data_IF_536650705692
#
_entry.id   IF_536650705692
#
_cell.length_a   1.000
_cell.length_b   1.000
_cell.length_c   1.000
_cell.angle_alpha   90.00
_cell.angle_beta   90.00
_cell.angle_gamma   90.00
#
_symmetry.space_group_name_H-M   'P 1'
#
loop_
_entity.id
_entity.type
_entity.pdbx_description
1 polymer ?
#
# COMPACT_ATOMS: atom_id res chain seq x y z
N UNK A 1 41.05 38.59 -49.89
CA UNK A 1 40.87 38.77 -48.24
C UNK A 1 39.87 39.43 -47.72
N UNK A 2 38.25 38.60 -48.12
CA UNK A 2 36.89 38.86 -47.79
C UNK A 2 35.99 37.97 -46.69
N UNK A 3 36.51 36.50 -46.68
CA UNK A 3 35.31 35.75 -46.14
C UNK A 3 35.59 35.04 -44.70
N UNK A 4 36.47 35.78 -43.79
CA UNK A 4 36.76 35.30 -42.83
C UNK A 4 35.88 36.74 -41.55
N UNK A 5 35.25 37.66 -42.26
CA UNK A 5 34.55 38.71 -41.24
C UNK A 5 33.07 38.44 -41.28
N UNK A 6 32.30 37.45 -42.34
CA UNK A 6 30.95 37.15 -42.14
C UNK A 6 30.69 36.06 -40.63
N UNK A 7 31.72 35.03 -40.27
CA UNK A 7 30.86 34.53 -39.46
C UNK A 7 31.27 35.00 -38.00
N UNK A 8 31.28 35.97 -37.96
CA UNK A 8 31.61 36.25 -36.11
C UNK A 8 30.58 36.80 -35.97
N UNK A 9 29.71 37.62 -37.31
CA UNK A 9 28.18 38.77 -37.17
C UNK A 9 27.05 37.35 -36.86
N UNK A 10 27.02 36.44 -37.38
CA UNK A 10 26.03 35.47 -37.24
C UNK A 10 26.39 34.51 -35.56
N UNK A 11 26.92 34.58 -35.47
CA UNK A 11 27.54 33.69 -34.09
C UNK A 11 26.83 34.82 -33.29
N UNK A 12 27.46 36.26 -32.95
CA UNK A 12 27.25 37.24 -32.07
C UNK A 12 25.62 37.96 -32.39
N UNK A 13 24.86 37.17 -33.15
CA UNK A 13 23.80 37.56 -33.55
C UNK A 13 22.49 35.99 -32.81
N UNK A 14 23.30 34.95 -32.71
CA UNK A 14 22.53 34.03 -32.51
C UNK A 14 22.97 34.07 -30.31
N UNK A 15 23.94 34.35 -30.10
CA UNK A 15 24.21 34.01 -29.07
C UNK A 15 24.03 35.59 -28.37
N UNK A 16 23.49 36.74 -28.94
CA UNK A 16 22.93 37.80 -28.49
C UNK A 16 21.34 37.52 -28.56
N UNK A 17 20.69 36.82 -29.57
CA UNK A 17 19.43 36.39 -29.56
C UNK A 17 18.93 35.12 -28.19
N UNK A 18 19.97 34.55 -28.18
CA UNK A 18 19.92 33.07 -27.62
C UNK A 18 20.65 33.71 -26.14
N UNK A 19 21.21 34.85 -25.72
CA UNK A 19 20.98 35.72 -24.40
C UNK A 19 19.93 36.65 -23.90
N UNK A 20 19.14 37.41 -24.96
CA UNK A 20 18.36 37.77 -24.87
C UNK A 20 16.94 36.79 -24.81
N UNK A 21 16.64 35.61 -25.35
CA UNK A 21 15.94 34.41 -25.00
C UNK A 21 15.75 34.30 -23.42
N UNK A 22 16.83 34.23 -22.73
CA UNK A 22 17.33 33.32 -21.59
C UNK A 22 17.14 34.58 -20.33
N UNK A 23 17.61 35.93 -21.03
CA UNK A 23 17.29 37.25 -20.16
C UNK A 23 15.75 37.25 -20.52
N UNK A 24 15.05 37.76 -21.18
CA UNK A 24 13.82 37.43 -21.24
C UNK A 24 13.26 36.67 -20.80
N UNK A 25 13.31 34.85 -20.13
CA UNK A 25 12.40 34.29 -19.78
C UNK A 25 12.82 34.33 -17.90
N UNK A 26 13.99 35.28 -18.11
CA UNK A 26 14.39 35.49 -16.56
C UNK A 26 14.00 36.55 -15.83
N UNK A 27 13.17 37.69 -16.57
CA UNK A 27 12.52 38.86 -16.63
C UNK A 27 11.57 39.25 -17.04
N UNK A 28 10.73 38.19 -17.88
CA UNK A 28 9.00 38.35 -18.23
C UNK A 28 7.91 37.73 -17.31
N UNK A 29 8.72 36.96 -16.08
CA UNK A 29 7.96 36.49 -14.73
C UNK A 29 7.84 37.06 -14.03
N UNK A 30 8.21 37.66 -13.43
CA UNK A 30 9.18 38.16 -12.08
C UNK A 30 7.30 39.46 -11.58
N UNK A 31 6.98 39.94 -12.38
CA UNK A 31 6.59 41.43 -11.68
C UNK A 31 5.08 41.14 -11.56
N UNK A 32 3.82 40.89 -13.16
CA UNK A 32 2.95 40.82 -13.59
C UNK A 32 2.13 39.70 -12.77
N UNK A 33 2.77 38.64 -13.09
CA UNK A 33 2.32 37.05 -12.33
C UNK A 33 2.48 37.16 -10.84
N UNK A 34 3.28 37.77 -10.55
CA UNK A 34 2.77 38.18 -9.08
C UNK A 34 1.52 38.80 -8.17
N UNK A 35 1.09 39.82 -8.66
CA UNK A 35 -0.13 40.50 -8.09
C UNK A 35 -1.35 39.77 -8.27
N UNK A 36 -1.59 38.85 -9.77
CA UNK A 36 -3.29 38.39 -9.87
C UNK A 36 -3.08 37.04 -9.15
N UNK A 37 -1.90 36.69 -8.73
CA UNK A 37 -2.40 35.02 -7.76
C UNK A 37 -2.04 35.20 -6.24
N UNK A 38 -2.14 36.58 -5.97
CA UNK A 38 -1.73 36.83 -4.27
C UNK A 38 -2.73 36.10 -3.51
N UNK A 39 -4.74 36.71 -3.81
CA UNK A 39 -5.29 36.23 -3.28
C UNK A 39 -6.35 35.23 -3.57
N UNK A 40 -5.81 34.35 -5.01
CA UNK A 40 -6.92 33.28 -5.77
C UNK A 40 -6.83 32.41 -5.51
N UNK A 41 -8.16 31.80 -4.96
CA UNK A 41 -7.82 30.29 -4.93
C UNK A 41 -7.98 29.68 -5.97
N UNK A 42 -7.61 28.55 -6.43
CA UNK A 42 -7.43 27.62 -7.89
C UNK A 42 -7.73 26.43 -7.65
N UNK A 43 -8.70 25.73 -8.46
CA UNK A 43 -8.61 24.05 -8.47
C UNK A 43 -8.07 23.91 -9.18
N UNK A 44 -7.54 22.34 -8.92
CA UNK A 44 -6.81 21.46 -9.47
C UNK A 44 -7.12 20.82 -10.37
N UNK A 45 -6.85 20.36 -11.98
CA UNK A 45 -7.38 19.57 -12.39
C UNK A 45 -7.45 18.07 -11.97
N UNK A 46 -6.47 18.04 -11.52
CA UNK A 46 -6.59 16.62 -10.65
C UNK A 46 -6.81 16.39 -9.63
N UNK A 47 -7.31 15.65 -8.67
CA UNK A 47 -7.29 14.93 -7.45
C UNK A 47 -5.78 15.17 -6.86
N UNK A 48 -5.34 15.97 -5.58
CA UNK A 48 -4.08 15.69 -4.92
C UNK A 48 -4.44 15.33 -3.64
N UNK A 49 -3.08 14.72 -3.24
CA UNK A 49 -3.22 14.16 -1.70
C UNK A 49 -2.73 15.12 -1.26
N UNK A 50 -4.18 15.77 -0.25
CA UNK A 50 -4.12 16.80 0.95
C UNK A 50 -4.19 16.13 2.29
N UNK A 51 -3.27 14.74 2.76
CA UNK A 51 -3.25 14.67 3.64
C UNK A 51 -1.42 14.15 4.05
N UNK A 52 -1.58 14.64 5.32
CA UNK A 52 0.27 14.06 5.52
C UNK A 52 -0.32 12.19 6.10
N UNK A 53 0.10 11.76 5.70
CA UNK A 53 -0.02 9.73 6.09
C UNK A 53 0.90 9.99 7.60
N UNK A 54 1.05 9.66 8.35
CA UNK A 54 2.13 9.05 9.57
C UNK A 54 1.97 7.96 10.02
N UNK A 55 2.22 7.39 10.13
CA UNK A 55 2.78 5.69 11.33
C UNK A 55 2.70 6.09 12.74
N UNK A 56 2.70 4.76 13.11
CA UNK A 56 2.03 4.49 14.38
C UNK A 56 2.61 5.22 15.33
N UNK A 57 3.69 5.70 15.38
CA UNK A 57 5.16 6.51 16.02
C UNK A 57 5.01 7.87 15.49
N UNK A 58 4.26 8.34 14.91
CA UNK A 58 4.74 9.98 14.42
C UNK A 58 5.48 10.04 13.27
N UNK A 59 6.27 9.20 12.79
CA UNK A 59 6.88 9.25 11.74
C UNK A 59 6.41 9.55 10.53
N UNK A 60 6.71 10.12 9.47
CA UNK A 60 5.99 10.84 8.45
C UNK A 60 6.16 9.56 6.97
N UNK A 61 5.22 8.56 6.96
CA UNK A 61 4.99 7.72 5.75
C UNK A 61 5.06 8.64 4.14
N UNK A 62 4.53 10.17 4.30
CA UNK A 62 4.78 11.01 3.05
C UNK A 62 5.79 12.02 3.78
N UNK A 63 5.94 13.09 2.69
CA UNK A 63 6.60 14.18 2.56
C UNK A 63 5.68 15.41 1.78
N UNK A 64 6.22 16.43 1.73
CA UNK A 64 6.08 17.58 1.03
C UNK A 64 7.01 17.79 -0.13
N UNK A 65 6.38 17.86 -1.40
CA UNK A 65 7.52 18.09 -2.29
C UNK A 65 6.90 19.51 -3.12
N UNK A 66 8.05 20.39 -3.73
CA UNK A 66 8.24 21.09 -4.76
C UNK A 66 7.84 20.74 -6.48
N UNK A 67 6.33 20.79 -6.92
CA UNK A 67 6.77 20.22 -7.80
C UNK A 67 5.70 21.46 -8.97
N UNK A 68 6.29 21.24 -10.52
CA UNK A 68 6.15 22.41 -11.48
C UNK A 68 4.48 21.85 -11.94
N UNK A 69 4.06 23.06 -12.23
CA UNK A 69 2.56 23.25 -12.60
C UNK A 69 1.95 24.65 -13.18
N UNK A 70 0.84 24.71 -14.19
CA UNK A 70 0.42 25.31 -14.77
C UNK A 70 -0.77 26.23 -14.32
N UNK A 71 -0.78 27.42 -13.90
CA UNK A 71 -2.31 28.15 -14.22
C UNK A 71 -2.24 28.39 -15.26
N UNK A 72 -3.89 27.85 -16.11
CA UNK A 72 -4.52 28.10 -17.45
C UNK A 72 -5.62 28.61 -16.44
N UNK A 73 -5.34 29.49 -17.63
CA UNK A 73 -6.75 30.84 -17.21
C UNK A 73 -6.90 30.56 -18.85
N UNK A 74 -8.37 30.40 -19.19
CA UNK A 74 -8.97 29.52 -20.35
C UNK A 74 -8.90 30.88 -20.95
N UNK A 75 -9.92 32.28 -20.62
CA UNK A 75 -10.05 33.74 -20.96
C UNK A 75 -8.79 34.09 -22.12
N UNK A 76 -7.85 33.96 -21.49
CA UNK A 76 -6.27 34.61 -22.18
C UNK A 76 -5.58 33.47 -22.50
N UNK A 77 -5.91 32.53 -22.96
CA UNK A 77 -5.38 31.59 -24.30
C UNK A 77 -5.65 31.45 -25.74
N UNK A 78 -4.55 32.08 -26.58
CA UNK A 78 -4.62 31.94 -28.02
C UNK A 78 -5.62 30.85 -28.35
N UNK A 79 -6.36 30.89 -29.74
CA UNK A 79 -7.46 30.24 -29.74
C UNK A 79 -6.80 28.57 -30.33
N UNK A 80 -5.93 28.59 -30.26
CA UNK A 80 -4.85 27.13 -30.96
C UNK A 80 -4.93 26.29 -29.85
N UNK A 81 -4.28 27.18 -28.90
CA UNK A 81 -3.75 26.68 -27.80
C UNK A 81 -5.18 26.10 -26.52
N UNK A 82 -6.05 26.64 -26.86
CA UNK A 82 -7.17 26.70 -26.47
C UNK A 82 -7.71 24.95 -26.92
N UNK A 83 -8.13 25.09 -28.42
CA UNK A 83 -8.63 24.04 -28.77
C UNK A 83 -7.45 22.93 -28.82
N UNK A 84 -5.91 23.38 -28.03
CA UNK A 84 -5.58 21.80 -28.25
C UNK A 84 -5.52 21.33 -26.68
N UNK A 85 -5.53 22.71 -25.67
CA UNK A 85 -5.73 21.99 -24.85
C UNK A 85 -7.43 21.02 -24.25
N UNK A 86 -8.53 21.87 -24.79
CA UNK A 86 -9.74 21.17 -24.97
C UNK A 86 -9.88 19.79 -26.12
N UNK A 87 -9.16 19.60 -26.43
CA UNK A 87 -8.98 18.43 -27.09
C UNK A 87 -8.98 17.46 -26.32
N UNK A 88 -7.50 17.35 -25.52
CA UNK A 88 -6.80 16.32 -24.77
C UNK A 88 -7.82 16.83 -23.25
N UNK A 89 -8.35 17.46 -22.41
CA UNK A 89 -8.90 17.90 -21.77
C UNK A 89 -9.95 18.65 -21.46
N UNK A 90 -10.99 17.94 -22.48
CA UNK A 90 -12.24 18.64 -22.63
C UNK A 90 -13.22 19.07 -21.21
N UNK A 91 -13.20 17.83 -20.36
CA UNK A 91 -13.72 18.56 -19.08
C UNK A 91 -13.43 19.21 -18.00
N UNK A 92 -12.08 19.36 -18.00
CA UNK A 92 -11.25 20.63 -17.75
C UNK A 92 -11.23 22.10 -18.04
N UNK A 93 -11.54 21.88 -19.03
CA UNK A 93 -11.43 23.12 -19.88
C UNK A 93 -12.76 23.79 -20.75
N UNK A 94 -13.96 22.71 -20.27
CA UNK A 94 -15.03 23.63 -20.56
C UNK A 94 -15.51 24.76 -19.63
N UNK A 95 -14.80 24.85 -18.57
CA UNK A 95 -14.88 25.76 -17.70
C UNK A 95 -14.10 26.96 -18.01
N UNK A 96 -15.18 28.17 -17.67
CA UNK A 96 -14.11 29.36 -18.33
C UNK A 96 -13.16 29.78 -16.75
N UNK A 97 -13.44 29.15 -15.58
CA UNK A 97 -12.42 29.48 -14.79
C UNK A 97 -11.01 29.03 -14.96
N UNK A 98 -10.36 29.39 -13.89
CA UNK A 98 -9.09 29.83 -13.99
C UNK A 98 -8.72 28.40 -13.16
N UNK A 99 -7.36 27.02 -13.75
CA UNK A 99 -7.52 25.59 -13.14
C UNK A 99 -5.56 25.93 -12.90
N UNK A 100 -5.68 25.30 -11.96
CA UNK A 100 -4.40 24.75 -11.61
C UNK A 100 -4.11 23.58 -12.14
N UNK A 101 -2.91 22.95 -12.92
CA UNK A 101 -2.87 21.22 -14.15
C UNK A 101 -1.43 21.24 -13.34
N UNK A 102 -1.76 20.48 -12.47
CA UNK A 102 -0.38 19.54 -11.35
C UNK A 102 -0.26 18.53 -12.51
N UNK A 103 0.25 18.63 -13.99
CA UNK A 103 -0.15 17.22 -14.99
C UNK A 103 1.70 16.51 -14.34
N UNK A 104 2.25 15.25 -15.26
CA UNK A 104 3.23 14.86 -15.04
C UNK A 104 3.49 14.40 -16.54
N UNK A 105 2.42 14.41 -17.48
CA UNK A 105 2.15 14.02 -18.83
C UNK A 105 3.87 14.20 -19.87
N UNK A 106 3.64 13.39 -20.88
CA UNK A 106 4.53 14.42 -21.79
C UNK A 106 3.79 15.19 -22.55
N UNK A 107 2.58 15.62 -22.31
CA UNK A 107 1.96 16.40 -23.31
C UNK A 107 2.39 17.64 -22.27
N UNK A 108 1.71 17.78 -20.97
CA UNK A 108 2.34 18.44 -20.04
C UNK A 108 3.55 19.23 -20.05
N UNK A 109 4.63 18.29 -19.95
CA UNK A 109 6.07 19.02 -19.87
C UNK A 109 6.22 19.94 -21.08
N UNK A 110 5.67 19.62 -22.31
CA UNK A 110 5.55 20.34 -23.78
C UNK A 110 5.27 21.47 -23.33
N UNK A 111 3.63 21.70 -22.70
CA UNK A 111 3.04 22.50 -22.26
C UNK A 111 3.84 23.67 -21.48
N UNK A 112 4.85 23.41 -20.39
CA UNK A 112 5.19 24.01 -19.72
C UNK A 112 6.07 24.93 -20.60
N UNK A 113 6.69 24.59 -21.42
CA UNK A 113 7.61 25.08 -22.16
C UNK A 113 6.97 26.30 -23.32
N UNK A 114 5.62 26.18 -23.28
CA UNK A 114 4.90 27.13 -24.56
C UNK A 114 4.94 28.78 -23.73
N UNK A 115 5.71 29.40 -24.31
CA UNK A 115 5.11 31.34 -23.54
C UNK A 115 4.34 31.49 -24.50
N UNK A 116 3.01 31.57 -24.06
CA UNK A 116 1.52 31.72 -24.27
C UNK A 116 0.51 32.59 -23.62
N UNK A 117 0.40 33.62 -23.23
CA UNK A 117 -0.60 34.02 -22.86
C UNK A 117 -2.01 33.05 -21.88
N UNK A 118 -2.03 33.05 -20.73
CA UNK A 118 -2.99 32.31 -20.27
C UNK A 118 -2.53 31.14 -19.73
N UNK A 119 -0.98 30.83 -20.03
CA UNK A 119 -0.36 29.29 -19.32
C UNK A 119 0.79 30.04 -18.66
N UNK A 120 0.68 30.24 -16.67
CA UNK A 120 1.75 30.87 -16.18
C UNK A 120 2.47 29.34 -15.74
N UNK A 121 3.34 29.41 -15.96
CA UNK A 121 4.23 28.27 -14.81
C UNK A 121 4.45 28.38 -13.58
N UNK A 122 4.01 27.64 -12.30
CA UNK A 122 3.74 28.09 -10.78
C UNK A 122 4.77 26.63 -10.53
N UNK A 123 5.20 26.74 -8.94
CA UNK A 123 5.32 26.17 -8.03
C UNK A 123 4.06 25.54 -7.48
N UNK A 124 3.92 24.41 -7.26
CA UNK A 124 2.75 23.44 -6.09
C UNK A 124 3.36 22.70 -4.63
N UNK A 125 3.00 22.77 -3.71
CA UNK A 125 3.37 22.34 -2.65
C UNK A 125 2.20 20.93 -2.80
N UNK A 126 3.40 19.90 -2.92
CA UNK A 126 2.15 18.15 -2.91
C UNK A 126 2.91 17.47 -1.63
N UNK A 127 1.79 16.51 -1.41
CA UNK A 127 1.80 15.38 -0.32
C UNK A 127 2.18 14.24 -1.48
N UNK A 128 3.37 13.95 -1.66
CA UNK A 128 3.90 12.40 -2.38
C UNK A 128 4.32 11.50 -0.99
N UNK A 129 4.27 10.40 -1.29
CA UNK A 129 5.25 8.99 -0.37
C UNK A 129 6.72 9.32 -0.25
N UNK A 130 7.14 9.27 1.18
CA UNK A 130 8.57 9.35 1.69
C UNK A 130 9.31 8.36 0.69
N UNK A 131 10.39 8.76 0.96
CA UNK A 131 11.49 7.94 0.13
C UNK A 131 11.36 6.77 0.82
N UNK A 132 11.18 5.22 -0.04
CA UNK A 132 11.30 3.96 0.31
C UNK A 132 9.96 3.47 0.52
N UNK A 133 8.66 4.57 0.74
CA UNK A 133 7.57 3.88 0.78
C UNK A 133 6.76 3.32 -0.39
N UNK A 134 5.95 2.62 -0.67
CA UNK A 134 5.54 2.29 -1.76
C UNK A 134 4.19 3.44 -1.85
N UNK A 135 4.40 3.64 -3.18
CA UNK A 135 3.01 4.54 -3.52
C UNK A 135 2.14 4.39 -3.69
N UNK A 136 1.86 2.62 -4.08
CA UNK A 136 0.19 2.10 -3.87
C UNK A 136 -0.42 1.78 -2.49
N UNK A 137 0.43 1.50 -1.52
CA UNK A 137 0.48 1.41 -0.22
C UNK A 137 -0.30 3.29 -0.04
N UNK A 138 0.25 4.06 -0.12
CA UNK A 138 0.01 5.24 0.54
C UNK A 138 -1.12 5.38 -0.45
N UNK A 139 -1.78 5.73 -1.56
CA UNK A 139 -2.89 5.71 -2.33
C UNK A 139 -3.88 5.26 -2.01
N UNK A 140 -3.61 3.92 -1.20
CA UNK A 140 -4.81 2.69 -1.10
C UNK A 140 -5.18 3.99 0.43
N UNK A 141 -4.12 4.04 1.60
CA UNK A 141 -4.63 4.59 2.60
C UNK A 141 -5.41 5.69 2.74
N UNK A 142 -4.35 6.39 1.70
CA UNK A 142 -5.46 7.91 1.38
C UNK A 142 -6.76 7.85 0.75
N UNK A 143 -7.15 6.81 0.03
CA UNK A 143 -8.33 7.12 -0.48
C UNK A 143 -9.37 6.33 0.91
N UNK A 144 -8.81 5.35 1.26
CA UNK A 144 -9.66 5.16 2.78
C UNK A 144 -9.88 6.41 3.46
N UNK A 145 -9.04 7.20 3.77
CA UNK A 145 -9.62 8.40 4.65
C UNK A 145 -9.73 9.12 4.05
N UNK A 146 -10.32 9.29 2.65
CA UNK A 146 -10.49 10.22 1.95
C UNK A 146 -9.78 11.43 1.97
N UNK A 147 -8.69 11.10 1.79
CA UNK A 147 -7.33 12.05 1.83
C UNK A 147 -6.98 12.82 0.34
N UNK A 148 -7.65 12.68 -0.77
CA UNK A 148 -7.77 12.89 -2.17
C UNK A 148 -8.65 14.01 -2.03
N UNK A 149 -8.32 15.49 -2.70
CA UNK A 149 -9.22 16.41 -3.08
C UNK A 149 -9.13 17.47 -4.23
N UNK A 150 -9.61 18.11 -4.25
CA UNK A 150 -10.26 19.08 -5.85
C UNK A 150 -10.59 20.15 -5.10
N UNK A 151 -10.01 20.63 -3.65
CA UNK A 151 -10.69 21.74 -2.85
C UNK A 151 -9.87 22.76 -3.45
N UNK A 152 -10.20 23.98 -3.35
CA UNK A 152 -9.40 25.03 -4.53
C UNK A 152 -8.14 25.41 -3.39
N UNK A 153 -7.17 25.76 -3.82
CA UNK A 153 -5.44 25.28 -3.59
C UNK A 153 -5.10 27.08 -2.95
N UNK A 154 -4.36 27.83 -2.12
CA UNK A 154 -4.57 28.58 -1.40
C UNK A 154 -2.51 29.19 -2.20
N UNK A 155 -2.50 30.43 -2.71
CA UNK A 155 -1.29 30.76 -2.68
C UNK A 155 -0.58 31.33 -1.17
N UNK A 156 0.71 30.51 -1.17
CA UNK A 156 1.79 30.93 -0.34
C UNK A 156 2.55 32.05 -0.34
N UNK A 157 2.45 32.43 -1.24
CA UNK A 157 4.38 33.45 -1.93
C UNK A 157 5.03 32.58 -2.31
N UNK A 158 5.42 31.58 -1.92
CA UNK A 158 6.28 30.48 -2.55
C UNK A 158 5.45 29.45 -3.71
N UNK A 159 4.33 29.21 -3.53
CA UNK A 159 3.55 28.46 -4.75
C UNK A 159 2.58 28.54 -4.54
N UNK A 160 1.29 27.48 -4.74
CA UNK A 160 0.06 26.90 -4.72
C UNK A 160 0.03 25.71 -3.58
N UNK A 161 -0.72 25.23 -2.51
CA UNK A 161 -0.93 24.57 -1.53
C UNK A 161 -2.37 24.22 -1.36
N UNK A 162 -2.31 22.72 -1.16
CA UNK A 162 -3.65 22.24 -0.89
C UNK A 162 -3.88 22.18 0.60
N UNK A 163 -5.09 22.50 1.52
CA UNK A 163 -5.50 22.27 2.77
C UNK A 163 -5.04 21.17 3.13
N UNK A 164 -3.98 20.98 4.31
CA UNK A 164 -3.62 19.92 4.82
C UNK A 164 -4.34 19.35 5.90
N UNK A 165 -4.85 17.70 5.93
CA UNK A 165 -5.12 17.36 7.20
C UNK A 165 -4.03 16.30 8.06
N UNK A 166 -4.24 15.54 8.99
CA UNK A 166 -2.88 14.79 9.15
C UNK A 166 -3.71 13.46 9.53
N UNK A 167 -3.51 12.10 8.78
CA UNK A 167 -3.61 10.49 8.93
C UNK A 167 -2.98 10.21 9.80
N UNK A 168 -3.52 9.30 10.82
CA UNK A 168 -2.60 8.21 11.79
C UNK A 168 -3.34 6.95 11.56
N UNK A 169 -2.15 5.90 10.78
CA UNK A 169 -2.13 4.71 10.68
C UNK A 169 -0.97 3.97 11.48
N UNK A 170 -1.11 2.77 11.96
CA UNK A 170 -0.71 1.34 12.18
C UNK A 170 0.85 1.41 11.83
N UNK A 171 0.82 1.36 10.60
CA UNK A 171 1.90 1.16 9.49
C UNK A 171 3.36 1.95 10.38
N UNK A 172 4.72 0.79 10.33
CA UNK A 172 5.95 1.44 10.98
C UNK A 172 6.69 1.77 9.71
N UNK A 173 6.78 2.76 9.24
CA UNK A 173 8.15 2.78 8.19
C UNK A 173 9.72 2.53 8.50
N UNK A 174 9.77 2.10 9.97
CA UNK A 174 11.08 1.49 10.21
C UNK A 174 10.93 -0.07 9.94
N UNK A 175 9.84 -0.67 10.31
CA UNK A 175 10.06 -2.26 10.48
C UNK A 175 9.96 -2.40 8.72
N UNK A 176 8.97 -1.77 7.77
CA UNK A 176 9.31 -1.80 6.20
C UNK A 176 10.61 -1.55 6.07
N UNK A 177 11.60 -0.17 6.74
CA UNK A 177 12.96 -0.06 6.13
C UNK A 177 13.79 -1.18 6.91
N UNK A 178 13.61 -2.25 7.62
CA UNK A 178 14.30 -3.15 8.56
C UNK A 178 13.92 -4.18 7.52
N UNK A 179 12.70 -4.45 7.12
CA UNK A 179 12.58 -5.51 6.44
C UNK A 179 12.75 -5.51 4.66
N UNK A 180 12.55 -4.53 3.60
CA UNK A 180 13.09 -3.76 2.24
C UNK A 180 13.89 -4.75 2.26
N UNK A 181 15.72 -4.56 2.31
CA UNK A 181 16.56 -5.17 2.08
C UNK A 181 16.32 -6.64 2.15
N UNK A 182 16.10 -7.05 2.62
CA UNK A 182 15.72 -8.52 2.95
C UNK A 182 14.64 -9.45 1.76
N UNK A 183 13.88 -8.53 1.71
CA UNK A 183 13.20 -9.17 -0.02
C UNK A 183 13.35 -9.34 -1.07
N UNK A 184 13.77 -10.87 -1.78
CA UNK A 184 13.87 -10.98 -2.85
C UNK A 184 12.86 -10.28 -4.14
N UNK A 185 13.36 -10.14 -5.37
CA UNK A 185 12.43 -9.84 -6.24
C UNK A 185 11.48 -10.96 -6.61
N UNK A 186 10.17 -10.35 -6.34
CA UNK A 186 9.07 -11.48 -6.92
C UNK A 186 8.33 -11.76 -5.69
N UNK A 187 8.57 -11.37 -4.54
CA UNK A 187 7.96 -11.50 -3.16
C UNK A 187 7.09 -10.38 -2.51
N UNK A 188 6.42 -11.04 -1.37
CA UNK A 188 5.64 -9.60 -0.64
C UNK A 188 5.67 -10.00 0.72
N UNK A 189 5.25 -9.22 1.50
CA UNK A 189 5.10 -9.31 3.51
C UNK A 189 4.07 -9.01 3.98
N UNK A 190 3.71 -9.21 4.57
CA UNK A 190 2.33 -8.52 5.52
C UNK A 190 2.43 -8.81 6.94
N UNK A 191 3.10 -7.77 7.65
CA UNK A 191 2.61 -8.02 8.84
C UNK A 191 1.58 -7.29 10.12
N UNK A 192 0.94 -8.37 10.49
CA UNK A 192 -0.21 -7.81 11.34
C UNK A 192 -0.05 -8.38 12.86
N UNK A 193 -0.32 -6.97 13.71
CA UNK A 193 -0.43 -7.57 15.29
C UNK A 193 -1.66 -8.29 15.57
N UNK A 194 -1.54 -9.09 17.07
CA UNK A 194 -3.23 -9.28 17.73
C UNK A 194 -4.36 -8.56 17.46
N UNK A 195 -4.04 -7.49 17.59
CA UNK A 195 -5.32 -6.56 17.46
C UNK A 195 -5.74 -6.27 16.11
N UNK A 196 -5.50 -7.10 14.75
CA UNK A 196 -5.96 -6.76 13.51
C UNK A 196 -5.10 -5.15 12.69
N UNK A 197 -4.44 -4.85 13.71
CA UNK A 197 -3.25 -3.66 12.13
C UNK A 197 -2.61 -4.13 11.94
N UNK A 198 -2.55 -3.48 10.44
CA UNK A 198 -1.55 -4.04 9.58
C UNK A 198 -0.04 -2.81 9.73
N UNK A 199 1.32 -3.54 10.21
CA UNK A 199 2.27 -2.78 10.90
C UNK A 199 3.22 -2.63 9.75
N UNK A 200 3.34 -3.78 8.77
CA UNK A 200 3.92 -3.01 7.36
C UNK A 200 3.78 -4.23 6.37
N UNK A 201 3.65 -4.09 5.12
CA UNK A 201 3.53 -4.23 3.97
C UNK A 201 3.98 -4.26 2.90
N UNK A 202 4.84 -4.69 2.34
CA UNK A 202 5.93 -4.53 1.16
C UNK A 202 5.67 -5.51 -0.34
N UNK A 203 6.05 -5.12 -1.27
CA UNK A 203 6.03 -6.22 -2.36
C UNK A 203 7.34 -5.55 -2.95
N UNK A 204 8.23 -6.65 -3.42
CA UNK A 204 9.29 -6.44 -4.01
C UNK A 204 9.28 -6.81 -6.05
N UNK A 205 9.10 -6.16 -6.91
CA UNK A 205 9.26 -4.84 -6.71
C UNK A 205 8.71 -4.02 -6.30
N UNK A 206 8.79 -2.82 -5.74
CA UNK A 206 8.20 -1.56 -5.14
C UNK A 206 6.83 -0.82 -5.73
N UNK A 207 5.62 -1.34 -5.41
CA UNK A 207 4.49 -0.67 -5.97
C UNK A 207 3.67 -1.93 -7.04
N UNK A 208 4.18 -3.33 -6.37
CA UNK A 208 3.22 -4.75 -7.29
C UNK A 208 2.16 -4.90 -6.33
N UNK A 209 0.92 -5.36 -7.04
CA UNK A 209 0.25 -5.82 -6.29
C UNK A 209 0.16 -6.89 -5.35
N UNK A 210 1.04 -7.01 -5.15
CA UNK A 210 1.67 -9.08 -4.96
C UNK A 210 1.01 -9.21 -4.17
N UNK A 211 0.66 -7.88 -3.01
CA UNK A 211 0.63 -8.52 -1.60
C UNK A 211 -1.21 -8.39 -1.46
N UNK A 212 -1.98 -8.30 -2.67
CA UNK A 212 -3.30 -8.26 -2.85
C UNK A 212 -3.83 -9.27 -3.75
N UNK A 213 -2.55 -9.81 -4.88
CA UNK A 213 -2.71 -10.96 -5.73
C UNK A 213 -2.76 -12.72 -5.11
N UNK A 214 -3.99 -12.69 -4.98
CA UNK A 214 -4.57 -14.50 -4.80
C UNK A 214 -3.94 -15.35 -5.11
N UNK A 215 -3.24 -16.41 -4.61
CA UNK A 215 -2.27 -17.45 -4.59
C UNK A 215 -2.30 -18.23 -4.22
N UNK A 216 -2.43 -20.07 -5.25
CA UNK A 216 -2.77 -20.74 -4.11
C UNK A 216 -2.04 -21.12 -3.07
N UNK A 217 -2.56 -20.99 -1.92
CA UNK A 217 -2.20 -21.10 -0.44
C UNK A 217 -1.92 -22.75 0.04
N UNK A 218 -2.22 -23.73 -0.45
CA UNK A 218 -2.19 -25.37 -0.29
C UNK A 218 -2.12 -25.15 1.22
N UNK A 219 -1.02 -26.12 1.90
CA UNK A 219 -1.70 -26.75 3.34
C UNK A 219 -1.08 -25.39 4.08
N UNK A 220 -1.00 -24.38 3.63
CA UNK A 220 -0.42 -22.98 4.35
C UNK A 220 -1.93 -22.97 5.94
N UNK A 221 -2.87 -22.76 5.78
CA UNK A 221 -4.16 -22.82 6.49
C UNK A 221 -4.18 -24.06 7.18
N UNK A 222 -3.16 -25.05 7.14
CA UNK A 222 -3.85 -26.21 8.39
C UNK A 222 -3.52 -26.08 9.88
N UNK A 223 -2.43 -24.96 9.70
CA UNK A 223 -2.71 -25.33 11.60
C UNK A 223 -3.69 -23.91 11.95
N UNK A 224 -4.42 -23.20 11.31
CA UNK A 224 -5.34 -22.69 11.76
C UNK A 224 -6.78 -23.37 11.66
N UNK A 225 -6.90 -23.86 11.08
CA UNK A 225 -8.15 -24.99 10.59
C UNK A 225 -7.71 -25.80 11.76
N UNK A 226 -7.08 -26.85 12.19
CA UNK A 226 -6.58 -27.66 12.82
C UNK A 226 -7.08 -26.92 14.12
N UNK A 227 -6.40 -25.75 14.32
CA UNK A 227 -6.55 -25.08 16.02
C UNK A 227 -8.48 -25.14 15.71
N UNK A 228 -9.53 -24.87 14.87
CA UNK A 228 -10.91 -24.87 14.92
C UNK A 228 -11.36 -26.01 14.67
N UNK A 229 -11.23 -27.09 14.15
CA UNK A 229 -10.90 -28.55 14.39
C UNK A 229 -11.16 -29.07 16.02
N UNK A 230 -10.07 -28.93 16.48
CA UNK A 230 -9.76 -29.17 17.90
C UNK A 230 -10.76 -28.49 19.06
N UNK A 231 -11.66 -27.60 18.46
CA UNK A 231 -12.73 -27.02 19.44
C UNK A 231 -14.05 -28.05 19.53
N UNK A 232 -13.63 -28.83 18.44
CA UNK A 232 -15.08 -29.93 18.07
C UNK A 232 -14.46 -31.35 18.35
N UNK A 233 -14.68 -31.55 19.37
CA UNK A 233 -14.11 -33.11 20.86
C UNK A 233 -14.68 -34.16 19.14
N UNK A 234 -15.72 -33.95 19.02
CA UNK A 234 -16.51 -35.52 17.82
C UNK A 234 -15.41 -35.45 16.80
N UNK A 235 -14.58 -34.61 16.48
CA UNK A 235 -13.64 -34.99 14.69
C UNK A 235 -12.93 -35.85 15.59
N UNK A 236 -12.30 -36.01 16.86
CA UNK A 236 -11.40 -36.68 17.07
C UNK A 236 -11.44 -37.83 17.81
N UNK A 237 -12.44 -38.06 18.17
CA UNK A 237 -13.40 -39.63 19.10
C UNK A 237 -12.72 -40.53 18.26
N UNK A 238 -11.89 -41.11 19.15
CA UNK A 238 -11.35 -43.04 18.46
C UNK A 238 -10.30 -42.42 17.71
N UNK A 239 -9.55 -41.54 17.40
CA UNK A 239 -8.29 -41.39 16.60
C UNK A 239 -6.91 -41.11 17.40
N UNK A 240 -6.24 -41.48 16.92
CA UNK A 240 -5.03 -41.40 17.62
C UNK A 240 -4.07 -40.41 16.78
N UNK A 241 -3.41 -39.54 17.78
CA UNK A 241 -2.62 -38.09 16.80
C UNK A 241 -1.43 -38.54 15.87
N UNK A 242 -1.08 -40.32 16.27
CA UNK A 242 0.19 -40.58 15.28
C UNK A 242 -0.66 -41.76 14.23
N UNK A 243 -1.97 -41.90 13.95
CA UNK A 243 -2.57 -42.29 12.79
C UNK A 243 -2.01 -42.20 11.43
N UNK A 244 -1.52 -43.01 10.50
CA UNK A 244 -1.05 -42.27 9.45
C UNK A 244 -2.95 -41.68 8.51
N UNK A 245 -2.48 -40.77 7.71
CA UNK A 245 -3.38 -39.78 7.28
C UNK A 245 -4.55 -39.35 8.09
N UNK A 246 -4.07 -39.25 9.37
CA UNK A 246 -4.83 -38.11 10.24
C UNK A 246 -5.76 -37.17 9.59
N UNK A 247 -5.23 -36.60 8.95
CA UNK A 247 -5.60 -35.26 8.57
C UNK A 247 -6.87 -35.41 7.15
N UNK A 248 -6.49 -36.86 6.48
CA UNK A 248 -7.45 -37.44 5.93
C UNK A 248 -8.55 -37.56 5.90
N UNK A 249 -8.86 -38.40 7.34
CA UNK A 249 -9.59 -38.76 8.24
C UNK A 249 -11.08 -37.68 8.74
N UNK A 250 -10.04 -36.39 9.76
CA UNK A 250 -10.23 -34.94 9.87
C UNK A 250 -10.75 -34.06 8.76
N UNK A 251 -10.92 -34.25 7.57
CA UNK A 251 -11.60 -33.77 6.27
C UNK A 251 -12.44 -34.65 5.52
N UNK A 252 -12.52 -35.37 6.08
CA UNK A 252 -13.68 -36.55 5.61
C UNK A 252 -14.93 -36.28 7.33
N UNK A 253 -14.40 -36.36 8.07
CA UNK A 253 -15.69 -36.55 9.23
C UNK A 253 -15.77 -34.86 9.40
N UNK A 254 -15.20 -33.78 9.02
CA UNK A 254 -15.49 -32.52 9.06
C UNK A 254 -16.72 -32.02 7.94
N UNK A 255 -16.62 -32.57 6.98
CA UNK A 255 -17.52 -32.39 5.63
C UNK A 255 -16.96 -30.73 5.48
N UNK A 256 -17.20 -30.88 3.97
CA UNK A 256 -17.05 -29.52 3.03
C UNK A 256 -17.72 -28.90 3.75
N UNK A 257 -19.20 -28.76 4.07
CA UNK A 257 -19.98 -27.52 4.37
C UNK A 257 -19.17 -26.54 5.92
N UNK A 258 -18.90 -27.80 6.50
CA UNK A 258 -17.86 -27.19 8.08
C UNK A 258 -16.59 -26.61 7.83
N UNK A 259 -16.39 -27.12 7.07
CA UNK A 259 -14.71 -26.54 6.16
C UNK A 259 -15.05 -25.45 5.73
N UNK A 260 -15.86 -24.91 5.04
CA UNK A 260 -16.22 -23.90 4.29
C UNK A 260 -16.73 -22.99 5.13
N UNK A 261 -17.78 -22.90 5.85
CA UNK A 261 -17.92 -22.17 7.06
C UNK A 261 -16.65 -21.97 7.51
N UNK A 262 -15.50 -22.64 7.86
CA UNK A 262 -14.41 -22.26 8.94
C UNK A 262 -13.57 -21.73 8.53
N UNK A 263 -13.39 -21.66 7.02
CA UNK A 263 -12.74 -20.62 6.44
C UNK A 263 -13.52 -19.56 5.78
N UNK A 264 -14.89 -19.58 5.98
CA UNK A 264 -15.61 -17.86 6.15
C UNK A 264 -15.11 -17.03 7.49
N UNK A 265 -15.26 -17.99 8.60
CA UNK A 265 -15.20 -17.45 9.59
C UNK A 265 -13.81 -16.74 10.15
N UNK A 266 -12.53 -17.55 9.61
CA UNK A 266 -11.47 -17.09 9.75
C UNK A 266 -11.33 -15.59 8.66
N UNK A 267 -12.23 -15.85 7.97
CA UNK A 267 -12.10 -14.60 6.33
C UNK A 267 -11.82 -14.61 5.51
N UNK A 268 -11.70 -15.84 5.27
CA UNK A 268 -11.37 -16.23 3.74
C UNK A 268 -12.58 -16.23 2.78
N UNK A 269 -12.72 -15.54 1.57
CA UNK A 269 -13.83 -15.49 0.59
C UNK A 269 -14.06 -14.28 -0.17
N UNK A 270 -14.81 -14.49 -1.11
CA UNK A 270 -15.37 -13.18 -1.72
C UNK A 270 -15.73 -11.67 -0.87
N UNK A 271 -14.43 -10.83 -0.86
CA UNK A 271 -15.01 -9.28 -0.31
C UNK A 271 -13.82 -8.43 0.10
N UNK A 272 -14.24 -7.49 0.68
CA UNK A 272 -12.79 -7.26 1.55
C UNK A 272 -11.84 -7.40 2.46
N UNK A 273 -10.57 -7.69 2.39
CA UNK A 273 -10.03 -8.28 3.67
C UNK A 273 -9.84 -6.86 4.31
N UNK A 274 -9.42 -5.88 3.83
CA UNK A 274 -8.76 -4.54 3.76
C UNK A 274 -9.89 -3.71 3.44
N UNK A 275 -10.18 -2.30 3.57
CA UNK A 275 -10.95 -1.28 3.06
C UNK A 275 -9.65 -0.28 2.13
N UNK A 276 -10.56 -0.13 0.95
CA UNK A 276 -9.38 0.22 0.08
C UNK A 276 -8.83 -0.93 -0.86
N UNK A 277 -8.91 -2.07 -0.43
CA UNK A 277 -8.02 -3.27 -1.66
C UNK A 277 -8.47 -2.78 -2.86
N UNK A 278 -7.42 -2.40 -3.80
CA UNK A 278 -8.24 -2.69 -4.93
C UNK A 278 -8.46 -3.85 -5.83
N UNK A 279 -8.22 -5.16 -5.62
CA UNK A 279 -8.87 -6.53 -6.03
C UNK A 279 -9.84 -7.25 -5.15
N UNK A 280 -11.14 -7.43 -5.28
CA UNK A 280 -11.65 -8.40 -4.56
C UNK A 280 -10.94 -9.80 -4.77
N UNK A 281 -11.04 -10.44 -3.12
CA UNK A 281 -10.12 -11.81 -2.69
C UNK A 281 -10.77 -12.52 -3.48
N UNK A 282 -10.89 -13.89 -3.77
CA UNK A 282 -11.62 -14.55 -5.06
C UNK A 282 -12.50 -15.31 -4.09
N UNK A 283 -13.60 -16.27 -4.43
CA UNK A 283 -14.42 -16.65 -3.98
C UNK A 283 -14.38 -18.23 -3.70
N UNK A 284 -14.87 -18.49 -2.13
CA UNK A 284 -14.59 -20.06 -1.66
C UNK A 284 -14.85 -20.69 -3.12
N UNK A 285 -14.41 -22.34 -3.30
CA UNK A 285 -14.86 -22.66 -4.24
C UNK A 285 -16.50 -23.86 -3.52
N UNK A 286 -17.06 -23.46 -4.72
CA UNK A 286 -18.46 -24.51 -4.72
C UNK A 286 -18.55 -25.93 -4.53
N UNK A 287 -17.11 -26.33 -4.90
CA UNK A 287 -17.25 -28.14 -4.61
C UNK A 287 -16.04 -28.19 -3.21
N UNK A 288 -16.04 -29.51 -3.42
CA UNK A 288 -15.68 -30.42 -2.42
C UNK A 288 -13.54 -29.72 -2.69
N UNK A 289 -13.73 -28.73 -0.80
CA UNK A 289 -12.49 -28.23 -0.67
C UNK A 289 -11.26 -29.41 0.22
N UNK A 290 -10.60 -29.83 -0.48
CA UNK A 290 -9.70 -30.82 0.54
C UNK A 290 -8.65 -29.36 1.23
N UNK A 291 -8.60 -29.58 1.96
CA UNK A 291 -7.94 -28.13 2.57
C UNK A 291 -6.70 -28.64 3.16
N UNK A 292 -6.73 -29.84 3.95
CA UNK A 292 -5.51 -30.52 4.66
C UNK A 292 -4.14 -31.12 3.98
N UNK A 293 -4.63 -31.83 3.30
CA UNK A 293 -3.68 -32.22 2.27
C UNK A 293 -3.34 -31.93 0.63
N UNK A 294 -4.26 -31.57 0.23
CA UNK A 294 -3.89 -31.01 -0.96
C UNK A 294 -4.13 -29.66 -1.49
N UNK A 295 -5.30 -28.55 -0.42
CA UNK A 295 -4.84 -27.17 -0.54
C UNK A 295 -5.18 -26.84 -1.83
N UNK A 296 -4.87 -27.08 -2.97
CA UNK A 296 -4.36 -26.88 -4.14
C UNK A 296 -5.60 -25.95 -4.99
N UNK A 297 -6.79 -25.63 -4.73
CA UNK A 297 -8.32 -25.35 -4.79
C UNK A 297 -8.40 -24.09 -4.20
N UNK A 298 -7.78 -23.24 -3.30
CA UNK A 298 -7.84 -22.58 -2.54
C UNK A 298 -6.59 -21.66 -2.68
N UNK A 299 -7.02 -20.17 -3.10
CA UNK A 299 -6.07 -18.96 -3.41
C UNK A 299 -6.99 -17.90 -2.39
N UNK A 300 -5.79 -17.14 -1.78
CA UNK A 300 -5.89 -16.20 -0.79
C UNK A 300 -4.93 -15.18 -1.16
N UNK A 301 -4.63 -13.96 -0.31
CA UNK A 301 -3.98 -13.03 -0.57
C UNK A 301 -2.87 -13.42 0.88
N UNK A 302 -2.10 -12.72 0.92
CA UNK A 302 -1.04 -12.41 2.07
C UNK A 302 -1.97 -12.14 3.64
N UNK A 303 -2.75 -11.11 3.28
CA UNK A 303 -3.49 -10.62 4.08
C UNK A 303 -4.65 -11.30 4.94
N UNK A 304 -5.20 -12.01 3.85
CA UNK A 304 -6.47 -13.29 4.10
C UNK A 304 -5.70 -14.55 5.69
N UNK A 305 -4.61 -14.51 4.88
CA UNK A 305 -3.54 -16.00 5.18
C UNK A 305 -3.41 -15.01 6.87
N UNK A 306 -2.69 -13.68 6.73
CA UNK A 306 -2.09 -13.31 7.80
C UNK A 306 -3.69 -13.08 9.06
N UNK A 307 -4.69 -12.33 8.31
CA UNK A 307 -6.29 -12.57 9.51
C UNK A 307 -6.11 -14.06 10.00
N UNK A 308 -6.53 -14.89 9.04
CA UNK A 308 -6.71 -16.48 9.96
C UNK A 308 -5.68 -17.18 10.63
N UNK A 309 -4.33 -16.84 10.22
CA UNK A 309 -3.60 -17.22 11.89
C UNK A 309 -3.22 -16.23 13.08
N UNK A 310 -4.32 -14.88 13.02
CA UNK A 310 -4.80 -14.31 14.16
C UNK A 310 -5.46 -15.15 15.54
N UNK A 311 -6.26 -16.07 14.92
CA UNK A 311 -6.80 -17.41 15.46
C UNK A 311 -5.64 -18.00 16.29
N UNK A 312 -4.38 -18.11 16.13
CA UNK A 312 -3.25 -18.82 16.76
C UNK A 312 -2.89 -17.38 17.84
N UNK A 313 -2.51 -16.38 17.17
CA UNK A 313 -1.32 -15.03 17.65
C UNK A 313 -2.28 -14.74 18.86
N UNK A 314 -3.56 -14.63 18.92
CA UNK A 314 -4.25 -13.99 19.74
C UNK A 314 -5.73 -14.73 20.50
N UNK A 315 -5.22 -15.78 20.79
CA UNK A 315 -5.96 -16.87 21.72
C UNK A 315 -7.31 -17.21 21.12
N UNK A 316 -7.72 -17.29 19.96
CA UNK A 316 -8.81 -17.94 19.23
C UNK A 316 -9.41 -16.50 18.60
N UNK A 317 -9.04 -15.48 18.64
CA UNK A 317 -9.54 -13.91 18.34
C UNK A 317 -9.35 -14.19 16.82
N UNK A 318 -9.95 -13.40 16.01
CA UNK A 318 -9.70 -13.25 14.76
C UNK A 318 -10.51 -11.41 14.73
N UNK A 319 -9.36 -10.56 14.55
CA UNK A 319 -10.55 -9.19 14.30
C UNK A 319 -10.51 -8.81 12.96
N UNK A 320 -11.21 -7.85 12.54
CA UNK A 320 -10.66 -7.16 10.86
C UNK A 320 -9.21 -6.33 10.63
N UNK A 321 -8.61 -6.58 9.89
CA UNK A 321 -7.40 -6.27 9.16
C UNK A 321 -7.92 -4.66 8.98
N UNK A 322 -6.89 -3.89 9.56
CA UNK A 322 -7.09 -2.35 9.65
C UNK A 322 -5.81 -1.60 8.96
N UNK A 323 -5.52 0.09 8.35
CA UNK A 323 -4.65 0.56 8.72
C UNK A 323 -4.55 2.01 9.70
N UNK A 324 -5.74 1.85 10.47
CA UNK A 324 -6.09 2.62 11.66
C UNK A 324 -5.39 2.19 12.85
N UNK A 325 -4.98 2.93 13.78
CA UNK A 325 -4.73 2.39 14.91
C UNK A 325 -5.91 2.40 15.95
N UNK A 326 -6.48 0.70 16.00
CA UNK A 326 -7.76 0.56 16.41
C UNK A 326 -7.78 1.12 17.69
N UNK A 327 -8.50 1.81 17.78
CA UNK A 327 -9.20 2.08 19.03
C UNK A 327 -9.81 1.06 19.16
N UNK A 328 -9.71 0.13 20.34
CA UNK A 328 -10.68 -0.75 20.98
C UNK A 328 -11.47 -1.55 19.49
N UNK A 329 -11.25 -1.84 18.29
CA UNK A 329 -12.22 -3.06 17.88
C UNK A 329 -12.12 -3.63 18.05
N UNK A 330 -13.37 -4.42 19.01
CA UNK A 330 -14.16 -5.77 19.69
C UNK A 330 -13.46 -6.63 18.72
N UNK A 331 -12.65 -7.63 19.14
CA UNK A 331 -12.70 -9.42 18.17
C UNK A 331 -14.28 -9.17 17.74
N UNK A 332 -14.53 -10.01 16.62
CA UNK A 332 -15.91 -10.46 16.07
C UNK A 332 -16.37 -11.42 16.76
N UNK A 333 -15.69 -12.52 17.14
CA UNK A 333 -15.94 -13.78 17.53
C UNK A 333 -14.80 -14.81 17.84
N UNK A 334 -14.68 -15.00 19.47
CA UNK A 334 -13.55 -15.85 19.69
C UNK A 334 -13.88 -17.66 18.34
N UNK A 335 -12.77 -18.21 17.98
CA UNK A 335 -13.61 -19.10 17.20
C UNK A 335 -12.60 -20.38 17.70
N UNK A 336 -11.78 -20.14 18.59
CA UNK A 336 -10.72 -21.68 19.22
C UNK A 336 -10.55 -21.39 20.35
N UNK A 337 -9.92 -22.50 20.88
CA UNK A 337 -9.59 -22.25 22.87
C UNK A 337 -8.24 -22.23 22.94
N UNK A 338 -7.62 -21.96 24.07
CA UNK A 338 -6.36 -21.59 24.40
C UNK A 338 -5.96 -22.84 24.33
N UNK A 339 -6.81 -24.09 24.69
CA UNK A 339 -6.23 -25.51 25.06
C UNK A 339 -5.92 -26.17 23.37
N UNK A 340 -6.93 -26.25 22.60
CA UNK A 340 -6.50 -25.99 21.07
C UNK A 340 -5.35 -25.74 20.03
N UNK A 341 -5.19 -23.88 21.16
CA UNK A 341 -3.91 -23.65 20.46
C UNK A 341 -2.80 -24.34 21.22
N UNK A 342 -2.36 -24.07 22.18
CA UNK A 342 -1.65 -24.72 22.77
C UNK A 342 -1.22 -26.04 22.20
N UNK A 343 -2.18 -27.16 22.08
CA UNK A 343 -2.14 -28.51 20.97
C UNK A 343 -1.26 -28.36 19.94
N UNK A 344 -1.54 -27.05 18.69
CA UNK A 344 -0.99 -27.22 17.69
C UNK A 344 0.90 -26.38 17.97
N UNK A 345 0.58 -25.62 18.47
CA UNK A 345 1.82 -24.89 18.97
C UNK A 345 3.16 -25.90 19.57
N UNK A 346 2.71 -27.34 19.78
CA UNK A 346 3.65 -28.49 20.84
C UNK A 346 3.92 -29.10 19.53
N UNK A 347 3.16 -28.82 17.88
CA UNK A 347 3.84 -29.72 16.79
C UNK A 347 4.57 -28.87 15.97
N UNK A 348 4.26 -27.37 15.99
CA UNK A 348 4.49 -26.74 14.80
C UNK A 348 6.44 -26.57 15.66
N UNK A 349 6.84 -26.64 13.89
CA UNK A 349 8.49 -25.45 14.43
C UNK A 349 8.30 -24.28 15.13
N UNK A 350 9.03 -24.18 15.37
CA UNK A 350 9.76 -22.95 16.56
C UNK A 350 10.77 -22.51 16.47
N UNK A 351 10.87 -21.27 15.98
CA UNK A 351 11.92 -20.30 16.08
C UNK A 351 12.30 -19.17 17.27
N UNK A 352 13.53 -19.51 18.13
CA UNK A 352 13.64 -18.58 19.12
C UNK A 352 14.34 -17.56 18.62
N UNK A 353 13.71 -16.37 19.28
CA UNK A 353 14.15 -14.82 18.93
C UNK A 353 14.18 -14.30 20.36
N UNK A 354 15.36 -14.57 21.00
CA UNK A 354 15.71 -14.10 22.53
C UNK A 354 14.81 -15.02 23.36
N UNK A 355 13.87 -14.46 23.82
CA UNK A 355 12.48 -15.59 25.12
C UNK A 355 11.71 -15.78 24.53
N UNK A 356 11.24 -15.02 23.16
CA UNK A 356 9.87 -15.12 22.51
C UNK A 356 9.75 -15.73 21.20
N UNK A 357 9.30 -16.92 21.51
CA UNK A 357 8.69 -17.98 20.25
C UNK A 357 8.03 -17.88 19.19
N UNK A 358 8.45 -17.94 17.99
CA UNK A 358 7.89 -18.02 16.90
C UNK A 358 7.69 -18.89 16.25
N UNK A 359 6.37 -19.63 15.75
CA UNK A 359 6.02 -20.55 15.76
C UNK A 359 6.04 -20.32 14.36
N UNK A 360 6.45 -21.11 13.56
CA UNK A 360 6.77 -20.81 12.13
C UNK A 360 6.53 -22.21 10.98
N UNK A 361 4.85 -21.75 9.77
CA UNK A 361 4.26 -23.15 9.23
C UNK A 361 5.05 -22.35 7.31
N UNK A 362 5.50 -23.48 7.00
CA UNK A 362 6.21 -23.10 5.70
C UNK A 362 5.74 -24.72 4.75
N UNK A 363 4.82 -25.17 4.61
CA UNK A 363 4.17 -26.35 4.08
C UNK A 363 4.69 -26.82 2.47
N UNK A 364 5.51 -25.43 2.07
CA UNK A 364 5.61 -25.55 0.13
C UNK A 364 6.83 -24.17 0.15
N UNK A 365 6.46 -23.78 -0.95
CA UNK A 365 7.08 -22.40 -1.58
C UNK A 365 6.73 -21.42 -1.58
N UNK A 366 5.74 -21.45 -1.97
CA UNK A 366 4.69 -20.29 -1.87
C UNK A 366 4.23 -19.11 -1.05
N UNK A 367 4.27 -19.66 0.10
CA UNK A 367 3.93 -18.82 0.85
C UNK A 367 4.47 -19.62 1.97
N UNK A 368 4.59 -18.61 3.18
CA UNK A 368 5.16 -18.96 4.79
C UNK A 368 5.01 -17.97 5.37
N UNK A 369 4.00 -18.11 7.15
CA UNK A 369 3.66 -18.13 7.94
C UNK A 369 4.37 -18.36 9.32
N UNK A 370 4.94 -17.02 9.66
CA UNK A 370 5.40 -16.82 11.31
C UNK A 370 4.64 -16.69 12.10
N UNK A 371 4.20 -16.98 13.27
CA UNK A 371 3.17 -15.86 14.90
C UNK A 371 3.70 -15.96 16.07
N UNK A 372 3.98 -14.90 16.97
CA UNK A 372 4.03 -15.42 18.63
C UNK A 372 2.93 -14.78 18.91
N UNK A 373 2.63 -14.98 20.12
CA UNK A 373 1.92 -14.52 21.19
C UNK A 373 2.33 -13.26 22.05
N UNK A 374 3.55 -12.53 21.73
CA UNK A 374 4.76 -11.94 22.41
C UNK A 374 4.08 -10.73 21.65
N UNK A 375 4.11 -9.54 22.86
CA UNK A 375 3.66 -8.07 22.52
C UNK A 375 2.06 -7.65 22.38
N UNK A 376 1.00 -8.43 22.66
CA UNK A 376 0.07 -8.66 22.20
C UNK A 376 -0.23 -9.43 20.70
N UNK A 377 0.47 -10.72 20.34
CA UNK A 377 0.08 -10.96 19.56
C UNK A 377 0.99 -10.76 17.80
N UNK A 378 1.66 -11.41 16.86
CA UNK A 378 2.20 -11.12 16.10
C UNK A 378 2.01 -12.01 14.68
N UNK A 379 1.44 -11.66 13.67
CA UNK A 379 1.63 -12.74 12.52
C UNK A 379 2.47 -11.82 11.50
N UNK A 380 3.31 -12.43 10.73
CA UNK A 380 3.85 -12.25 9.58
C UNK A 380 3.62 -13.48 8.18
N UNK A 381 3.00 -12.98 7.28
CA UNK A 381 2.97 -14.16 6.04
C UNK A 381 3.69 -13.64 4.93
N UNK A 382 4.70 -14.37 4.45
CA UNK A 382 5.28 -14.10 3.04
C UNK A 382 5.32 -14.88 2.29
N UNK A 383 4.87 -14.44 0.67
CA UNK A 383 4.70 -15.17 -0.49
C UNK A 383 5.97 -14.93 -1.58
N UNK A 384 5.89 -15.65 -2.13
CA UNK A 384 7.49 -15.74 -2.99
C UNK A 384 8.43 -16.24 -2.98
N UNK A 385 9.40 -15.28 -3.51
CA UNK A 385 10.19 -16.35 -2.80
C UNK A 385 11.52 -16.01 -2.45
N UNK A 386 10.82 -14.95 -0.90
CA UNK A 386 11.72 -14.66 0.40
C UNK A 386 10.88 -15.80 1.57
N UNK A 387 10.48 -16.72 0.66
CA UNK A 387 9.79 -17.98 1.85
C UNK A 387 10.57 -18.89 2.00
N UNK A 388 11.58 -18.82 1.68
CA UNK A 388 13.40 -19.40 1.65
C UNK A 388 13.81 -18.69 3.07
N UNK A 389 13.59 -16.99 3.31
CA UNK A 389 14.55 -15.75 4.07
C UNK A 389 13.25 -15.99 5.72
N UNK A 390 12.07 -16.86 5.50
CA UNK A 390 11.27 -16.78 6.57
C UNK A 390 12.04 -16.89 8.10
N UNK A 391 12.90 -17.29 8.33
CA UNK A 391 13.55 -17.49 9.58
C UNK A 391 14.53 -15.99 10.17
N UNK A 392 15.08 -15.39 8.91
CA UNK A 392 15.69 -14.17 9.06
C UNK A 392 14.86 -13.15 9.07
N UNK A 393 13.56 -12.75 8.27
CA UNK A 393 12.51 -12.64 8.60
C UNK A 393 12.29 -11.86 9.68
N UNK A 394 11.76 -13.28 10.05
CA UNK A 394 11.21 -13.38 11.55
C UNK A 394 12.26 -12.85 12.54
N UNK A 395 13.56 -12.91 12.93
CA UNK A 395 14.32 -12.60 13.54
C UNK A 395 14.48 -10.98 13.59
N UNK A 396 14.53 -10.41 12.10
CA UNK A 396 14.28 -8.71 11.88
C UNK A 396 13.34 -8.49 12.43
N UNK A 397 12.13 -8.89 12.59
CA UNK A 397 10.55 -8.51 12.91
C UNK A 397 10.46 -8.33 14.28
N UNK A 398 11.26 -9.55 15.02
CA UNK A 398 11.01 -9.47 16.33
C UNK A 398 12.35 -8.94 17.25
N UNK A 399 13.41 -8.49 16.61
CA UNK A 399 14.81 -7.88 16.88
C UNK A 399 13.67 -6.01 16.85
N UNK A 400 13.17 -5.89 15.88
CA UNK A 400 12.04 -4.36 15.88
C UNK A 400 11.29 -4.49 16.73
N UNK A 401 10.62 -5.59 17.50
CA UNK A 401 9.40 -5.46 18.39
C UNK A 401 10.28 -5.26 19.60
N UNK A 402 11.09 -5.80 19.85
CA UNK A 402 11.89 -5.60 21.28
C UNK A 402 12.64 -4.26 21.77
N UNK A 403 13.02 -3.39 20.12
CA UNK A 403 13.43 -2.44 20.95
C UNK A 403 12.17 -1.06 20.47
N UNK A 404 10.99 -1.41 21.10
CA UNK A 404 9.82 -0.55 21.06
C UNK A 404 8.75 -1.02 22.36
N UNK A 405 9.03 -1.88 23.02
CA UNK A 405 8.97 -2.02 24.17
C UNK A 405 9.71 -1.57 25.09
#
# INVERSE_FOLDING_TARGET
>A
MHRILRSWATASILLATGLLGVIMSLTWNSGESRSFFTTQSVTPIHPALTAMVVGRTGQPLTRIVNQKALIVVPSRLPGWARQELHRRYPKAMSSSRTILWNGNSSFFKKALQWNVSGLYPVRTHVVVPATGIPHDLITLVARQHGAWSRRAWTWTHHGFEAPLKTVHVALSPSLMETLSPLMPSGSSVSVVNGQGEILAQLANPTGRELSWQPRPVGEILTPALLAMALAHPRLFSGLSPKQPGLLNVIDKRWGQVSIHNALKALGLGRGKTVCGQPVLNPSLPEGPVSVFPAGSNLWATTDEVARAYLVLADTGNVPHLSWDKAEGKKALKRLTTEGAVNEIEQVLPQELVGKNPFYVWRPGNHMAVAYTHAGGGLVMVIQGSATAQIVSLVQQVALWAHLRE
#
